data_IF_395017470312
#
_entry.id   IF_395017470312
#
_cell.length_a   1.000
_cell.length_b   1.000
_cell.length_c   1.000
_cell.angle_alpha   90.00
_cell.angle_beta   90.00
_cell.angle_gamma   90.00
#
_symmetry.space_group_name_H-M   'P 1'
#
loop_
_entity.id
_entity.type
_entity.pdbx_description
1 polymer ?
#
# COMPACT_ATOMS: atom_id res chain seq x y z
N UNK A 1 -20.68 8.78 -10.61
CA UNK A 1 -20.58 7.48 -9.60
C UNK A 1 -19.56 7.81 -8.38
N UNK A 2 -19.18 7.89 -7.25
CA UNK A 2 -17.69 7.46 -7.00
C UNK A 2 -17.51 6.70 -6.41
N UNK A 3 -16.35 6.14 -7.20
CA UNK A 3 -15.87 4.75 -6.28
C UNK A 3 -15.44 5.34 -4.81
N UNK A 4 -16.59 4.68 -3.99
CA UNK A 4 -16.00 4.94 -2.88
C UNK A 4 -15.74 3.41 -2.22
N UNK A 5 -14.54 3.20 -1.45
CA UNK A 5 -14.64 2.12 -0.98
C UNK A 5 -15.59 2.06 0.03
N UNK A 6 -16.42 0.60 -0.07
CA UNK A 6 -17.96 0.34 0.55
C UNK A 6 -17.87 0.31 1.79
N UNK A 7 -18.82 0.48 2.56
CA UNK A 7 -18.77 0.86 3.99
C UNK A 7 -18.57 -0.34 4.50
N UNK A 8 -18.14 -1.58 4.20
CA UNK A 8 -17.33 -2.73 4.48
C UNK A 8 -15.87 -2.67 4.46
N UNK A 9 -15.04 -1.46 3.99
CA UNK A 9 -13.89 -1.05 4.13
C UNK A 9 -13.40 -0.60 5.62
N UNK A 10 -14.01 -0.76 7.01
CA UNK A 10 -13.84 0.28 7.65
C UNK A 10 -12.73 0.06 7.86
N UNK A 11 -11.33 0.05 8.12
CA UNK A 11 -10.13 -0.65 8.64
C UNK A 11 -9.66 -0.53 10.02
N UNK A 12 -10.91 0.35 10.38
CA UNK A 12 -10.53 0.50 12.17
C UNK A 12 -11.77 0.21 13.16
N UNK A 13 -12.98 -0.60 12.30
CA UNK A 13 -13.50 -1.73 13.13
C UNK A 13 -12.82 -2.97 13.72
N UNK A 14 -13.17 -3.27 14.92
CA UNK A 14 -12.32 -4.14 15.40
C UNK A 14 -11.70 -5.23 15.33
N UNK A 15 -12.55 -6.08 14.10
CA UNK A 15 -11.63 -6.96 14.04
C UNK A 15 -11.12 -7.14 12.39
N UNK A 16 -11.95 -5.98 11.51
CA UNK A 16 -11.26 -5.71 10.68
C UNK A 16 -9.76 -5.34 10.44
N UNK A 17 -9.44 -4.33 11.62
CA UNK A 17 -8.02 -3.82 11.44
C UNK A 17 -7.01 -4.89 11.82
N UNK A 18 -7.11 -5.88 13.00
CA UNK A 18 -6.19 -7.31 13.17
C UNK A 18 -6.57 -8.09 12.38
N UNK A 19 -7.69 -8.23 11.58
CA UNK A 19 -7.46 -8.72 10.02
C UNK A 19 -6.73 -8.33 9.17
N UNK A 20 -6.77 -7.05 8.30
CA UNK A 20 -5.75 -6.19 7.88
C UNK A 20 -4.18 -6.19 8.57
N UNK A 21 -4.39 -6.38 9.44
CA UNK A 21 -3.08 -5.43 9.46
C UNK A 21 -2.08 -7.72 9.85
N UNK A 22 -2.95 -8.68 10.24
CA UNK A 22 -2.63 -9.95 10.19
C UNK A 22 -2.14 -10.26 8.22
N UNK A 23 -3.16 -10.07 7.83
CA UNK A 23 -3.24 -10.07 6.49
C UNK A 23 -1.53 -10.10 5.45
N UNK A 24 -1.74 -7.95 6.16
CA UNK A 24 -0.48 -7.85 5.58
C UNK A 24 0.81 -8.36 6.04
N UNK A 25 0.89 -8.75 6.90
CA UNK A 25 2.27 -9.32 7.87
C UNK A 25 2.17 -10.82 7.42
N UNK A 26 1.17 -11.41 7.42
CA UNK A 26 0.62 -13.23 6.85
C UNK A 26 1.33 -13.13 4.89
N UNK A 27 1.11 -11.99 4.58
CA UNK A 27 1.01 -12.00 3.03
C UNK A 27 3.10 -11.53 2.73
N UNK A 28 3.56 -11.34 3.99
CA UNK A 28 5.15 -11.02 3.78
C UNK A 28 6.08 -11.70 4.32
N UNK A 29 4.99 -12.67 5.37
CA UNK A 29 5.58 -14.07 5.72
C UNK A 29 5.61 -15.28 5.00
N UNK A 30 4.77 -15.19 4.01
CA UNK A 30 4.32 -16.16 3.54
C UNK A 30 5.97 -16.71 2.26
N UNK A 31 5.77 -17.93 2.50
CA UNK A 31 7.23 -18.89 1.81
C UNK A 31 6.72 -19.49 0.33
N UNK A 32 5.72 -19.93 0.54
CA UNK A 32 5.17 -20.76 -0.35
C UNK A 32 4.79 -19.85 -1.55
N UNK A 33 5.71 -20.08 -2.34
CA UNK A 33 5.10 -19.05 -3.87
C UNK A 33 4.83 -20.81 -4.58
N UNK A 34 3.28 -20.49 -5.39
CA UNK A 34 2.71 -21.26 -5.86
C UNK A 34 3.55 -21.93 -7.46
N UNK A 35 4.26 -23.14 -7.33
CA UNK A 35 4.68 -23.44 -8.13
C UNK A 35 4.05 -24.04 -9.02
N UNK A 36 3.44 -22.96 -10.55
CA UNK A 36 3.34 -23.48 -11.28
C UNK A 36 4.19 -23.96 -12.62
N UNK A 37 4.33 -25.56 -12.77
CA UNK A 37 4.93 -25.93 -13.75
C UNK A 37 4.61 -25.44 -15.44
N UNK A 38 5.74 -25.05 -15.70
CA UNK A 38 5.81 -24.04 -17.06
C UNK A 38 5.37 -22.38 -17.29
N UNK A 39 5.53 -22.21 -15.49
CA UNK A 39 5.68 -20.72 -15.48
C UNK A 39 6.27 -20.08 -16.31
N UNK A 40 5.88 -18.95 -17.04
CA UNK A 40 6.91 -17.98 -17.83
C UNK A 40 7.98 -17.08 -16.95
N UNK A 41 8.53 -16.63 -17.48
CA UNK A 41 9.75 -15.65 -16.24
C UNK A 41 9.42 -14.58 -15.87
N UNK A 42 7.66 -14.35 -16.25
CA UNK A 42 7.29 -13.00 -15.12
C UNK A 42 6.73 -13.54 -13.46
N UNK A 43 6.20 -14.97 -13.51
CA UNK A 43 5.37 -15.35 -12.50
C UNK A 43 6.52 -14.74 -11.06
N UNK A 44 5.62 -14.84 -10.46
CA UNK A 44 6.04 -14.66 -9.04
C UNK A 44 7.36 -15.55 -8.48
N UNK A 45 8.19 -15.32 -8.03
CA UNK A 45 9.16 -15.98 -7.43
C UNK A 45 9.74 -15.07 -5.78
N UNK A 46 10.65 -16.14 -5.37
CA UNK A 46 11.82 -15.59 -4.22
C UNK A 46 11.72 -14.28 -3.81
N UNK A 47 12.97 -13.87 -5.28
CA UNK A 47 13.67 -12.60 -5.52
C UNK A 47 12.77 -11.37 -5.46
N UNK A 48 11.39 -11.45 -6.17
CA UNK A 48 10.34 -10.62 -6.72
C UNK A 48 9.44 -10.10 -5.01
N UNK A 49 9.23 -11.54 -3.78
CA UNK A 49 8.69 -11.80 -2.58
C UNK A 49 9.66 -10.90 -1.75
N UNK A 50 11.17 -11.21 -1.80
CA UNK A 50 11.88 -10.11 -1.00
C UNK A 50 11.87 -8.77 -1.28
N UNK A 51 11.78 -8.38 -2.29
CA UNK A 51 11.37 -6.97 -2.83
C UNK A 51 10.17 -6.44 -2.28
N UNK A 52 9.11 -6.95 -2.39
CA UNK A 52 7.84 -6.94 -1.33
C UNK A 52 8.44 -6.45 0.15
N UNK A 53 8.67 -7.78 0.67
CA UNK A 53 9.41 -7.87 2.14
C UNK A 53 9.99 -6.29 2.93
N UNK A 54 11.50 -6.12 1.83
CA UNK A 54 11.91 -5.17 1.99
C UNK A 54 11.23 -3.75 2.49
N UNK A 55 10.50 -3.55 1.39
CA UNK A 55 9.20 -2.45 1.43
C UNK A 55 8.58 -2.23 2.96
N UNK A 56 7.75 -3.48 2.14
CA UNK A 56 5.93 -3.60 3.33
C UNK A 56 5.15 -2.80 2.94
N UNK A 57 3.79 -3.48 3.23
CA UNK A 57 2.79 -3.01 2.19
C UNK A 57 2.72 -1.93 2.82
N UNK A 58 2.18 -0.67 2.09
CA UNK A 58 1.38 0.55 2.65
C UNK A 58 -0.35 0.58 2.38
N UNK A 59 -0.97 -0.32 3.81
CA UNK A 59 -2.53 -0.11 3.13
C UNK A 59 -2.85 1.06 3.76
N UNK A 60 -3.70 1.93 2.53
CA UNK A 60 -4.05 3.62 2.58
C UNK A 60 -5.73 3.34 3.78
N UNK A 61 -5.72 4.41 4.14
CA UNK A 61 -6.91 4.54 5.12
C UNK A 61 -8.19 4.47 3.76
N UNK A 62 -9.34 4.42 4.10
CA UNK A 62 -10.33 4.58 3.64
C UNK A 62 -11.10 5.97 3.45
N UNK A 63 -10.68 6.76 4.22
CA UNK A 63 -11.03 8.21 3.87
C UNK A 63 -9.67 9.00 2.67
N UNK A 64 -9.08 7.96 1.88
CA UNK A 64 -8.34 8.21 1.21
C UNK A 64 -9.04 7.88 -0.41
N UNK A 65 -9.23 9.15 -1.33
CA UNK A 65 -9.62 8.98 -2.38
C UNK A 65 -8.34 9.01 -3.82
N UNK A 66 -8.62 8.35 -4.83
CA UNK A 66 -7.75 8.22 -6.32
C UNK A 66 -8.51 9.06 -7.08
N UNK A 67 -7.75 9.55 -7.93
CA UNK A 67 -8.25 10.51 -9.21
C UNK A 67 -8.76 8.75 -10.04
N UNK A 68 -9.98 8.28 -10.13
CA UNK A 68 -10.53 7.42 -11.34
C UNK A 68 -10.66 8.05 -12.65
N UNK A 69 -10.31 7.75 -13.52
CA UNK A 69 -11.19 7.98 -15.21
C UNK A 69 -12.68 8.17 -14.51
N UNK A 70 -13.19 9.17 -15.34
CA UNK A 70 -14.39 9.49 -15.21
C UNK A 70 -15.36 8.61 -15.24
N UNK A 71 -16.93 8.50 -14.61
CA UNK A 71 -17.90 7.38 -14.70
C UNK A 71 -18.44 7.28 -16.44
N UNK A 72 -17.92 8.33 -17.21
CA UNK A 72 -18.06 8.30 -18.55
C UNK A 72 -17.28 7.51 -19.51
N UNK A 73 -16.78 6.26 -19.14
CA UNK A 73 -16.28 5.40 -19.80
C UNK A 73 -15.42 6.01 -20.93
N UNK A 74 -14.53 6.65 -20.51
CA UNK A 74 -13.43 7.38 -21.77
C UNK A 74 -12.36 7.97 -21.28
N UNK A 75 -12.91 8.04 -20.17
CA UNK A 75 -10.87 8.22 -19.93
C UNK A 75 -10.00 7.50 -19.10
N UNK A 76 -8.42 8.08 -19.75
CA UNK A 76 -7.26 6.80 -19.34
C UNK A 76 -7.17 7.22 -18.13
N UNK A 77 -6.25 6.00 -17.32
CA UNK A 77 -6.00 6.05 -15.99
C UNK A 77 -4.75 7.38 -15.82
N UNK A 78 -4.57 8.18 -14.66
CA UNK A 78 -3.78 9.07 -14.88
C UNK A 78 -3.04 9.18 -13.58
N UNK A 79 -1.85 9.82 -12.98
CA UNK A 79 -1.54 10.00 -12.15
C UNK A 79 -0.95 12.08 -12.11
N UNK A 80 -1.31 12.54 -11.06
CA UNK A 80 -1.01 14.14 -10.75
C UNK A 80 1.00 14.13 -10.89
N UNK A 81 0.89 14.47 -12.27
CA UNK A 81 2.31 14.48 -12.32
C UNK A 81 2.90 16.14 -11.62
N UNK A 82 1.72 17.17 -11.55
CA UNK A 82 2.11 18.45 -11.52
C UNK A 82 2.44 18.74 -9.88
N UNK A 83 1.03 17.94 -9.13
CA UNK A 83 0.94 18.06 -8.27
C UNK A 83 1.89 17.15 -7.48
N UNK A 84 2.11 15.99 -7.54
CA UNK A 84 2.69 14.47 -6.76
C UNK A 84 4.59 14.51 -7.84
N UNK A 85 5.26 14.43 -6.99
CA UNK A 85 6.21 13.74 -7.65
C UNK A 85 6.00 12.42 -7.52
N UNK A 86 6.52 11.73 -8.91
CA UNK A 86 6.40 10.14 -9.32
C UNK A 86 7.78 9.53 -8.18
N UNK A 87 6.83 8.25 -7.78
CA UNK A 87 7.62 7.86 -6.54
C UNK A 87 8.84 6.86 -7.56
N UNK A 88 9.95 6.87 -6.61
CA UNK A 88 11.30 6.23 -7.15
C UNK A 88 10.67 4.27 -6.70
N UNK A 89 10.03 3.97 -5.51
CA UNK A 89 9.77 3.07 -5.16
C UNK A 89 8.30 2.76 -4.03
N UNK A 90 7.82 1.85 -4.69
CA UNK A 90 6.67 1.46 -2.64
C UNK A 90 6.15 0.25 -3.02
N UNK A 91 5.23 -0.13 -2.11
CA UNK A 91 4.26 -1.43 -2.16
C UNK A 91 2.71 -0.86 -1.41
N UNK A 92 2.01 -1.11 -2.16
CA UNK A 92 0.49 -0.88 -1.85
C UNK A 92 0.24 -2.26 -1.40
N UNK A 93 -1.31 -2.34 -0.39
CA UNK A 93 -1.60 -3.44 -0.10
C UNK A 93 -3.40 -3.33 0.07
N UNK A 94 -3.96 -4.09 -0.34
CA UNK A 94 -5.15 -4.19 0.00
C UNK A 94 -5.96 -5.39 0.53
N UNK A 95 -6.54 -5.41 0.97
CA UNK A 95 -7.76 -6.46 1.89
C UNK A 95 -8.33 -6.61 0.32
N UNK A 96 -8.64 -7.73 -0.01
CA UNK A 96 -10.23 -8.83 -0.60
C UNK A 96 -10.81 -8.97 0.17
N UNK A 97 -12.14 -8.14 -0.38
CA UNK A 97 -13.35 -8.59 0.55
C UNK A 97 -14.39 -9.45 -0.49
N UNK A 98 -13.78 -10.64 -0.94
CA UNK A 98 -15.10 -11.84 -1.33
C UNK A 98 -14.81 -12.05 -2.95
N UNK A 99 -14.97 -13.56 -3.60
CA UNK A 99 -14.58 -13.99 -4.62
C UNK A 99 -14.24 -13.08 -6.35
N UNK A 100 -12.93 -13.10 -6.40
CA UNK A 100 -12.40 -12.67 -7.88
C UNK A 100 -13.09 -13.17 -9.41
N UNK A 101 -13.58 -12.54 -9.75
CA UNK A 101 -13.28 -12.79 -11.72
C UNK A 101 -12.60 -13.83 -11.74
N UNK A 102 -12.62 -15.03 -12.88
CA UNK A 102 -11.28 -16.06 -13.43
C UNK A 102 -10.37 -15.08 -13.51
N UNK A 103 -9.81 -14.38 -13.88
CA UNK A 103 -9.01 -13.25 -14.57
C UNK A 103 -7.78 -12.52 -13.38
N UNK A 104 -8.45 -12.46 -12.04
CA UNK A 104 -7.69 -11.85 -11.29
C UNK A 104 -7.04 -12.90 -10.19
N UNK A 105 -6.00 -12.41 -9.95
CA UNK A 105 -5.43 -13.46 -8.79
C UNK A 105 -6.48 -13.40 -7.73
N UNK A 106 -6.51 -14.69 -6.99
CA UNK A 106 -7.40 -14.97 -5.58
C UNK A 106 -7.05 -14.59 -4.35
N UNK A 107 -7.39 -14.95 -3.41
CA UNK A 107 -6.69 -14.06 -2.00
C UNK A 107 -7.30 -13.18 -1.18
N UNK A 108 -6.95 -13.29 -0.07
CA UNK A 108 -7.37 -12.61 1.13
C UNK A 108 -7.00 -11.24 1.34
N UNK A 109 -5.85 -10.98 0.74
CA UNK A 109 -4.70 -9.88 0.32
C UNK A 109 -3.90 -9.64 -0.94
N UNK A 110 -3.70 -8.41 -1.30
CA UNK A 110 -2.98 -8.08 -2.59
C UNK A 110 -2.11 -7.29 -2.05
N UNK A 111 -1.26 -7.34 -2.91
CA UNK A 111 0.04 -6.04 -3.00
C UNK A 111 0.37 -5.70 -4.12
N UNK A 112 0.75 -4.24 -4.53
CA UNK A 112 1.43 -4.19 -5.65
C UNK A 112 2.53 -2.98 -5.24
N UNK A 113 3.54 -3.60 -5.76
CA UNK A 113 5.12 -3.10 -5.45
C UNK A 113 5.40 -2.50 -6.79
N UNK A 114 5.79 -1.39 -6.58
CA UNK A 114 6.12 -0.87 -7.91
C UNK A 114 7.95 0.33 -7.85
N UNK A 115 8.38 -0.30 -8.37
CA UNK A 115 9.68 0.72 -8.65
C UNK A 115 10.32 1.45 -10.12
N UNK A 116 10.46 2.32 -10.34
CA UNK A 116 11.32 2.92 -11.60
C UNK A 116 12.20 1.72 -11.95
N UNK A 117 12.32 1.48 -13.66
CA UNK A 117 13.29 0.67 -14.07
C UNK A 117 13.52 1.53 -15.34
N UNK A 118 14.88 1.42 -15.60
CA UNK A 118 15.92 2.08 -16.56
C UNK A 118 15.51 1.19 -17.60
N UNK A 119 15.70 -0.44 -17.48
CA UNK A 119 15.45 -1.41 -18.76
C UNK A 119 14.21 -2.00 -19.28
N UNK A 120 13.37 -1.72 -20.71
CA UNK A 120 12.86 -3.03 -20.25
C UNK A 120 13.07 -4.32 -20.94
N UNK A 121 12.88 -5.85 -20.23
CA UNK A 121 13.32 -6.67 -20.91
C UNK A 121 12.85 -7.10 -22.69
N UNK A 122 13.47 -8.04 -23.47
CA UNK A 122 13.44 -8.35 -24.61
C UNK A 122 11.76 -8.81 -25.26
N UNK A 123 11.04 -9.21 -23.90
CA UNK A 123 9.55 -9.49 -24.51
C UNK A 123 8.60 -8.71 -24.06
N UNK A 124 9.42 -7.53 -23.89
CA UNK A 124 8.07 -6.74 -23.33
C UNK A 124 8.46 -5.39 -24.82
N UNK A 125 7.25 -4.97 -24.82
CA UNK A 125 7.18 -3.67 -25.70
C UNK A 125 6.47 -2.61 -24.90
N UNK A 126 7.14 -1.57 -25.32
CA UNK A 126 6.84 -0.15 -24.88
C UNK A 126 5.43 0.38 -25.23
N UNK A 127 4.15 0.60 -24.92
CA UNK A 127 3.05 1.14 -25.87
C UNK A 127 3.31 2.79 -25.62
N UNK A 128 3.91 3.19 -24.64
CA UNK A 128 3.88 4.86 -25.00
C UNK A 128 5.66 5.46 -24.34
N UNK A 129 5.95 6.35 -24.66
CA UNK A 129 7.16 6.82 -23.46
C UNK A 129 6.68 7.15 -22.64
N UNK A 130 7.92 8.18 -22.13
CA UNK A 130 8.28 8.60 -20.30
C UNK A 130 8.73 7.44 -19.45
N UNK A 131 8.24 7.81 -17.81
CA UNK A 131 8.90 7.24 -17.16
C UNK A 131 8.52 5.73 -17.03
N UNK A 132 9.70 4.89 -17.28
CA UNK A 132 9.22 3.54 -17.12
C UNK A 132 9.09 3.06 -15.77
N UNK A 133 8.28 1.66 -15.35
CA UNK A 133 8.13 1.09 -14.06
C UNK A 133 7.74 -0.09 -14.42
N UNK A 134 8.49 -1.22 -13.31
CA UNK A 134 8.16 -2.05 -13.02
C UNK A 134 6.84 -2.22 -11.38
N UNK A 135 5.92 -3.48 -12.12
CA UNK A 135 5.30 -3.54 -11.08
C UNK A 135 4.94 -4.94 -10.75
N UNK A 136 5.06 -5.68 -9.80
CA UNK A 136 4.92 -6.81 -9.27
C UNK A 136 3.48 -6.39 -8.41
N UNK A 137 2.69 -7.88 -8.71
CA UNK A 137 1.62 -7.94 -8.04
C UNK A 137 1.65 -9.51 -7.39
N UNK A 138 1.15 -9.34 -5.77
CA UNK A 138 1.35 -10.56 -5.09
C UNK A 138 0.24 -10.74 -4.49
N UNK A 139 -0.69 -11.74 -4.29
CA UNK A 139 -1.97 -12.12 -3.66
C UNK A 139 -1.43 -13.23 -3.12
N UNK A 140 -2.27 -13.15 -1.69
CA UNK A 140 -1.88 -14.31 -0.63
C UNK A 140 -3.09 -15.15 -0.68
N UNK A 141 -2.91 -16.15 -1.17
CA UNK A 141 -4.07 -17.09 -0.61
C UNK A 141 -4.34 -17.91 0.67
N UNK A 142 -5.15 -19.03 1.08
CA UNK A 142 -5.18 -19.93 2.20
C UNK A 142 -3.70 -21.13 1.46
N UNK A 143 -2.55 -20.57 2.23
CA UNK A 143 -1.50 -21.50 2.08
C UNK A 143 -0.23 -21.29 1.49
N UNK A 144 -0.69 -20.30 -0.34
CA UNK A 144 0.55 -20.22 -1.13
C UNK A 144 0.50 -18.49 -1.50
N UNK A 145 1.64 -17.87 -1.73
CA UNK A 145 1.48 -16.93 -2.52
C UNK A 145 1.41 -17.21 -3.91
N UNK A 146 0.77 -16.44 -5.01
CA UNK A 146 0.84 -16.07 -6.62
C UNK A 146 0.76 -14.94 -6.88
N UNK A 147 1.13 -14.72 -8.10
CA UNK A 147 1.26 -13.31 -8.53
C UNK A 147 2.13 -13.31 -10.14
N UNK A 148 2.43 -12.35 -10.00
CA UNK A 148 3.86 -11.67 -11.72
C UNK A 148 3.93 -10.26 -11.51
N UNK A 149 4.65 -10.21 -12.71
CA UNK A 149 5.63 -9.19 -13.11
C UNK A 149 4.95 -8.43 -14.25
N UNK A 150 4.32 -7.24 -13.96
CA UNK A 150 4.57 -6.10 -15.08
C UNK A 150 5.10 -4.92 -15.58
N UNK A 151 5.13 -4.66 -16.68
CA UNK A 151 5.76 -3.12 -17.09
C UNK A 151 4.71 -2.16 -17.54
N UNK A 152 4.88 -0.69 -17.00
CA UNK A 152 3.98 0.43 -17.27
C UNK A 152 4.52 1.89 -17.64
N UNK A 153 4.54 2.29 -18.59
CA UNK A 153 4.76 3.66 -18.34
C UNK A 153 4.23 5.32 -17.88
N UNK A 154 4.90 5.59 -17.63
CA UNK A 154 3.77 7.12 -17.55
C UNK A 154 4.47 8.47 -18.13
N UNK A 155 3.53 8.85 -18.55
CA UNK A 155 3.87 9.89 -19.87
C UNK A 155 3.71 11.49 -19.24
N UNK A 156 4.51 12.13 -20.38
CA UNK A 156 5.32 13.45 -19.82
C UNK A 156 3.65 14.38 -19.40
N UNK A 157 2.47 13.65 -19.47
CA UNK A 157 0.96 14.27 -19.25
C UNK A 157 0.28 13.42 -17.92
N UNK A 158 0.96 12.56 -17.30
CA UNK A 158 -0.18 11.46 -16.37
C UNK A 158 0.15 10.44 -16.82
N UNK A 159 -0.09 10.34 -18.03
CA UNK A 159 -0.94 9.00 -18.36
C UNK A 159 -0.18 7.64 -18.05
N UNK A 160 -0.67 6.80 -17.42
CA UNK A 160 -0.39 5.52 -17.59
C UNK A 160 -0.92 4.42 -18.04
N UNK A 161 0.03 3.70 -18.83
CA UNK A 161 0.39 2.98 -20.24
C UNK A 161 1.19 1.80 -19.56
N UNK A 162 0.06 0.84 -19.69
CA UNK A 162 1.16 -0.86 -19.79
C UNK A 162 1.27 -0.94 -20.32
N UNK A 163 2.90 -1.77 -20.31
CA UNK A 163 3.49 -2.10 -21.74
C UNK A 163 2.92 -3.80 -22.10
N UNK A 164 3.29 -4.06 -23.36
CA UNK A 164 2.79 -5.09 -23.80
C UNK A 164 3.64 -6.43 -24.09
N UNK A 165 3.29 -7.33 -23.27
CA UNK A 165 4.16 -8.51 -23.66
C UNK A 165 4.01 -9.00 -25.25
N UNK A 166 5.45 -9.35 -26.21
CA UNK A 166 5.18 -10.23 -27.41
C UNK A 166 5.94 -11.24 -27.00
N UNK A 167 5.14 -12.97 -27.09
CA UNK A 167 6.07 -13.89 -27.58
C UNK A 167 6.03 -14.19 -28.84
N UNK A 168 7.24 -14.66 -29.62
CA UNK A 168 7.29 -15.16 -31.06
C UNK A 168 7.06 -16.83 -30.83
N UNK A 169 5.65 -16.46 -31.46
CA UNK A 169 5.36 -18.53 -31.54
C UNK A 169 5.90 -18.97 -32.90
N UNK A 170 7.21 -19.34 -32.34
CA UNK A 170 7.85 -20.53 -33.70
C UNK A 170 6.87 -21.43 -33.75
N UNK A 171 5.70 -21.15 -34.84
CA UNK A 171 4.95 -22.26 -35.44
C UNK A 171 5.96 -22.78 -36.52
N UNK A 172 5.96 -24.08 -36.93
CA UNK A 172 6.44 -24.41 -38.16
C UNK A 172 6.08 -23.92 -39.30
N UNK A 173 5.71 -23.07 -39.62
CA UNK A 173 5.14 -21.90 -40.66
C UNK A 173 5.62 -21.12 -40.29
N UNK A 174 6.60 -20.34 -41.39
CA UNK A 174 7.27 -18.92 -41.05
C UNK A 174 6.72 -17.76 -41.19
N UNK A 175 5.21 -17.45 -40.81
CA UNK A 175 4.94 -16.30 -40.25
C UNK A 175 4.42 -16.68 -38.71
N UNK A 176 5.64 -15.25 -37.71
CA UNK A 176 5.91 -15.39 -36.33
C UNK A 176 4.12 -14.63 -36.79
N UNK A 177 3.59 -15.41 -35.90
CA UNK A 177 2.50 -14.56 -34.79
C UNK A 177 2.80 -14.22 -33.45
N UNK A 178 2.48 -12.82 -33.21
CA UNK A 178 3.07 -12.71 -31.55
C UNK A 178 1.60 -12.67 -30.99
N UNK A 179 1.98 -13.46 -30.02
CA UNK A 179 0.81 -13.90 -28.71
C UNK A 179 1.59 -12.15 -27.95
N UNK A 180 0.10 -11.15 -28.26
CA UNK A 180 0.27 -10.13 -27.09
C UNK A 180 -1.01 -10.15 -26.36
N UNK A 181 -0.46 -9.31 -25.60
CA UNK A 181 -1.35 -9.07 -24.06
C UNK A 181 -2.88 -8.55 -24.24
N UNK A 182 -4.06 -9.53 -23.83
CA UNK A 182 -5.34 -9.17 -24.35
C UNK A 182 -4.94 -7.17 -23.67
N UNK A 183 -6.36 -6.92 -24.27
CA UNK A 183 -6.22 -5.48 -24.03
C UNK A 183 -7.66 -5.05 -22.33
N UNK A 184 -7.62 -6.10 -22.17
CA UNK A 184 -8.44 -6.29 -20.47
C UNK A 184 -7.58 -6.61 -19.67
N UNK A 185 -6.65 -6.85 -20.31
CA UNK A 185 -4.84 -7.33 -18.88
C UNK A 185 -4.44 -5.72 -19.07
N UNK A 186 -4.39 -5.46 -19.74
CA UNK A 186 -3.67 -4.28 -20.51
C UNK A 186 -4.15 -3.02 -19.46
N UNK A 187 -5.69 -2.89 -19.71
CA UNK A 187 -6.20 -1.92 -18.98
C UNK A 187 -6.54 -2.45 -17.63
N UNK A 188 -6.65 -3.75 -17.00
CA UNK A 188 -6.45 -3.58 -15.25
C UNK A 188 -5.12 -3.32 -15.07
N UNK A 189 -3.66 -3.73 -15.74
CA UNK A 189 -1.94 -3.51 -15.51
C UNK A 189 -2.66 -1.71 -15.27
N UNK A 190 -3.00 -0.92 -16.31
CA UNK A 190 -2.93 0.38 -15.86
C UNK A 190 -3.95 0.93 -14.86
N UNK A 191 -5.01 0.61 -14.37
CA UNK A 191 -5.58 0.91 -13.30
C UNK A 191 -4.81 0.12 -11.94
N UNK A 192 -4.19 -0.72 -11.54
CA UNK A 192 -3.41 -1.43 -10.71
C UNK A 192 -2.26 -0.69 -10.16
N UNK A 193 -1.62 -0.17 -11.48
CA UNK A 193 -0.39 0.97 -11.51
C UNK A 193 -0.69 2.01 -11.28
N UNK A 194 -1.76 2.74 -11.48
CA UNK A 194 -2.54 3.85 -11.33
C UNK A 194 -2.91 4.50 -9.86
N UNK A 195 -3.44 3.13 -9.38
CA UNK A 195 -4.03 3.22 -8.07
C UNK A 195 -2.79 3.28 -7.45
N UNK A 196 -1.54 2.10 -7.63
CA UNK A 196 -0.47 2.35 -6.62
C UNK A 196 0.14 3.85 -6.34
N UNK A 197 0.70 3.59 -7.81
CA UNK A 197 1.23 5.12 -7.59
C UNK A 197 0.84 6.24 -6.86
N UNK A 198 -0.87 6.37 -7.34
CA UNK A 198 -1.45 7.83 -6.53
C UNK A 198 -1.24 7.54 -4.56
N UNK A 199 -1.54 6.03 -4.29
CA UNK A 199 -1.31 6.15 -2.72
C UNK A 199 -0.11 6.04 -2.49
N UNK A 200 0.49 5.61 -3.13
CA UNK A 200 2.21 5.48 -2.84
C UNK A 200 2.50 7.01 -2.63
N UNK A 201 2.64 7.62 -3.50
CA UNK A 201 2.25 9.58 -3.27
C UNK A 201 1.74 9.56 -2.52
N UNK A 202 0.78 10.02 -1.99
CA UNK A 202 -0.33 10.32 -1.26
C UNK A 202 -0.06 9.70 0.33
N UNK A 203 0.69 8.84 0.78
CA UNK A 203 0.86 8.39 1.70
C UNK A 203 2.04 9.70 2.60
N UNK A 204 2.77 10.18 1.93
CA UNK A 204 3.21 11.34 2.28
C UNK A 204 2.83 12.23 3.16
N UNK A 205 1.39 12.10 3.15
CA UNK A 205 0.23 13.28 3.81
C UNK A 205 -0.47 12.74 5.04
N UNK A 206 0.14 11.25 5.10
CA UNK A 206 -0.58 10.69 6.19
C UNK A 206 0.29 10.04 7.03
N UNK A 207 -0.51 9.61 8.46
CA UNK A 207 0.36 9.40 9.10
C UNK A 207 -0.18 8.03 9.34
N UNK A 208 0.95 7.02 9.67
CA UNK A 208 1.32 5.89 9.60
C UNK A 208 0.84 5.16 10.93
N UNK A 209 0.98 3.41 11.33
CA UNK A 209 1.24 2.92 12.04
C UNK A 209 2.17 1.66 11.22
N UNK A 210 3.36 1.65 11.40
CA UNK A 210 4.06 0.78 11.37
C UNK A 210 3.88 -0.32 11.91
N UNK A 211 3.70 -1.80 11.47
CA UNK A 211 3.82 -3.03 12.14
C UNK A 211 4.92 -3.98 11.24
N UNK A 212 5.71 -4.13 12.53
CA UNK A 212 7.24 -4.45 12.54
C UNK A 212 7.49 -5.77 13.31
N UNK A 213 7.48 -7.11 11.94
CA UNK A 213 7.44 -8.15 12.84
C UNK A 213 8.99 -9.35 12.25
N UNK A 214 10.64 -9.04 13.27
CA UNK A 214 11.58 -9.88 12.31
C UNK A 214 11.69 -8.56 11.35
N UNK A 215 12.21 -9.55 10.14
CA UNK A 215 12.09 -8.98 8.65
C UNK A 215 11.26 -7.82 8.21
N UNK A 216 9.91 -8.37 8.64
CA UNK A 216 8.88 -7.79 7.46
C UNK A 216 7.73 -6.57 8.43
N UNK A 217 7.48 -6.32 7.33
CA UNK A 217 7.29 -4.79 8.22
C UNK A 217 5.90 -4.68 7.38
N UNK A 218 4.69 -3.95 7.84
CA UNK A 218 3.26 -3.29 7.31
C UNK A 218 3.27 -1.94 7.82
N UNK A 219 2.54 -1.24 6.81
CA UNK A 219 2.35 0.32 7.18
C UNK A 219 1.00 0.71 6.95
N UNK A 220 -0.19 1.00 8.01
CA UNK A 220 -1.52 1.38 8.01
C UNK A 220 -1.56 2.84 8.02
N UNK A 221 -2.25 3.24 6.91
CA UNK A 221 -2.51 4.72 6.82
C UNK A 221 -3.98 5.22 8.41
N UNK A 222 -3.26 6.04 8.42
CA UNK A 222 -3.85 6.49 9.69
C UNK A 222 -4.50 8.54 9.77
N UNK A 223 -5.51 8.27 10.12
CA UNK A 223 -6.00 9.52 10.15
C UNK A 223 -4.97 10.35 11.09
N UNK A 224 -4.98 11.83 11.59
CA UNK A 224 -4.59 12.55 12.96
C UNK A 224 -5.64 12.05 14.18
N UNK A 225 -6.81 11.81 13.99
CA UNK A 225 -7.49 11.58 15.32
C UNK A 225 -7.49 10.45 15.48
N UNK A 226 -7.43 9.43 14.75
CA UNK A 226 -6.61 7.72 15.19
C UNK A 226 -5.49 7.70 15.93
N UNK A 227 -4.63 8.46 15.50
CA UNK A 227 -3.53 8.68 16.24
C UNK A 227 -3.72 9.50 17.45
N UNK A 228 -4.42 10.52 18.02
CA UNK A 228 -4.55 11.25 18.80
C UNK A 228 -5.64 9.96 19.81
N UNK A 229 -6.49 9.01 19.35
CA UNK A 229 -7.17 8.09 20.26
C UNK A 229 -6.44 6.91 20.86
N UNK A 230 -5.23 6.60 20.30
CA UNK A 230 -4.02 5.62 20.42
C UNK A 230 -3.28 6.60 21.12
N UNK A 231 -3.06 7.19 21.27
CA UNK A 231 -1.87 8.42 22.38
C UNK A 231 -2.74 8.36 23.41
N UNK A 232 -4.02 8.72 23.52
CA UNK A 232 -4.98 9.14 24.94
C UNK A 232 -5.13 7.46 25.29
N UNK A 233 -5.54 6.76 24.34
CA UNK A 233 -5.75 4.98 25.36
C UNK A 233 -4.45 5.16 25.87
N UNK A 234 -2.85 5.52 25.23
CA UNK A 234 -1.87 5.05 26.58
C UNK A 234 -1.48 5.89 27.96
N UNK A 235 -1.92 7.20 27.87
CA UNK A 235 -2.03 8.03 28.54
C UNK A 235 -3.33 7.33 29.94
N UNK A 236 -4.02 6.59 29.85
CA UNK A 236 -5.43 6.26 30.61
C UNK A 236 -4.03 5.11 31.50
N UNK A 237 -4.65 4.92 33.17
CA UNK A 237 -4.08 3.62 33.70
C UNK A 237 -4.80 2.43 33.41
N UNK A 238 -3.80 1.60 33.52
CA UNK A 238 -4.27 -0.21 33.71
C UNK A 238 -5.52 -0.05 34.41
N UNK A 239 -6.75 -0.99 33.49
CA UNK A 239 -7.49 -1.10 35.19
C UNK A 239 -6.89 -2.56 35.47
N UNK A 240 -7.47 -2.57 36.79
CA UNK A 240 -7.25 -3.84 38.16
C UNK A 240 -7.34 -4.99 37.49
N UNK A 241 -7.90 -5.27 36.18
CA UNK A 241 -7.91 -6.59 35.50
C UNK A 241 -7.11 -6.90 34.70
N UNK A 242 -6.03 -5.81 34.26
CA UNK A 242 -5.02 -6.23 33.54
C UNK A 242 -5.03 -6.31 32.02
N UNK A 243 -6.03 -6.15 31.44
CA UNK A 243 -6.28 -6.00 29.77
C UNK A 243 -5.66 -5.56 29.21
N UNK A 244 -4.75 -6.01 28.23
CA UNK A 244 -3.69 -5.16 27.17
C UNK A 244 -5.19 -4.62 26.49
N UNK A 245 -5.65 -3.45 26.19
CA UNK A 245 -6.68 -2.83 25.32
C UNK A 245 -6.40 -3.05 24.39
N UNK A 246 -6.96 -3.63 23.51
CA UNK A 246 -6.99 -3.67 21.97
C UNK A 246 -7.07 -2.33 21.17
N UNK A 247 -6.24 -1.69 20.90
CA UNK A 247 -6.35 -0.42 19.79
C UNK A 247 -7.19 0.06 19.53
N UNK A 248 -8.29 -0.48 19.00
CA UNK A 248 -9.78 -0.02 18.39
C UNK A 248 -10.70 -0.09 19.55
N UNK A 249 -10.72 -0.66 20.44
CA UNK A 249 -12.48 -0.42 21.01
C UNK A 249 -11.94 1.35 21.92
N UNK A 250 -10.38 1.81 21.79
CA UNK A 250 -10.15 3.01 22.26
C UNK A 250 -10.64 4.45 21.29
N UNK A 251 -10.40 4.20 20.02
CA UNK A 251 -10.41 4.57 18.85
C UNK A 251 -11.90 5.10 18.51
N UNK A 252 -12.75 4.03 18.84
CA UNK A 252 -14.40 4.29 18.75
C UNK A 252 -14.64 5.33 19.93
N UNK A 253 -14.06 4.75 21.05
CA UNK A 253 -14.70 5.88 22.38
C UNK A 253 -14.34 6.80 22.22
N UNK A 254 -13.02 7.13 21.90
CA UNK A 254 -12.43 8.52 21.53
C UNK A 254 -12.62 9.14 20.69
N UNK A 255 -12.72 9.22 19.14
CA UNK A 255 -13.69 9.73 18.37
C UNK A 255 -15.06 10.33 18.82
N UNK A 256 -15.71 9.49 19.96
CA UNK A 256 -17.10 9.64 20.05
C UNK A 256 -16.83 11.03 21.45
N UNK A 257 -15.15 11.20 22.07
CA UNK A 257 -14.86 12.24 23.06
C UNK A 257 -14.56 13.03 22.40
N UNK A 258 -13.81 13.39 21.10
CA UNK A 258 -13.05 14.66 20.51
C UNK A 258 -14.48 15.14 20.00
N UNK A 259 -15.46 14.57 19.48
CA UNK A 259 -17.09 14.84 19.14
C UNK A 259 -17.43 15.50 20.45
N UNK A 260 -17.09 15.80 21.48
CA UNK A 260 -17.10 16.13 22.63
C UNK A 260 -16.29 17.46 23.22
N UNK A 261 -15.77 17.75 22.28
CA UNK A 261 -14.69 18.63 22.52
C UNK A 261 -13.04 19.03 22.98
N UNK A 262 -13.14 17.96 23.49
CA UNK A 262 -11.48 17.43 24.10
C UNK A 262 -10.53 16.89 23.26
N UNK A 263 -9.32 18.07 22.62
CA UNK A 263 -8.37 17.79 21.89
C UNK A 263 -6.90 17.68 22.64
N UNK A 264 -6.33 17.19 21.12
CA UNK A 264 -5.40 16.55 22.34
C UNK A 264 -4.23 16.35 21.21
N UNK A 265 -3.35 17.69 21.60
CA UNK A 265 -1.93 18.07 20.45
C UNK A 265 -1.12 16.77 20.26
N UNK A 266 -1.06 16.14 19.20
CA UNK A 266 -0.59 15.23 18.55
C UNK A 266 0.74 15.42 18.81
N UNK A 267 1.65 16.41 18.24
CA UNK A 267 2.79 17.23 18.34
C UNK A 267 3.38 17.13 19.48
N UNK A 268 3.27 17.66 20.46
CA UNK A 268 3.82 17.25 22.02
C UNK A 268 3.91 15.56 22.38
N UNK A 269 2.71 14.76 22.14
CA UNK A 269 2.44 13.61 22.78
C UNK A 269 3.50 12.48 21.57
N UNK A 270 3.99 12.89 20.76
CA UNK A 270 5.19 12.45 19.76
C UNK A 270 6.14 12.54 20.37
N UNK A 271 6.81 13.14 21.46
CA UNK A 271 7.80 13.13 21.88
C UNK A 271 7.90 12.19 23.11
N UNK A 272 7.16 11.46 23.37
CA UNK A 272 6.65 10.30 24.76
C UNK A 272 7.38 9.12 23.38
N UNK A 273 7.18 7.92 24.14
CA UNK A 273 6.99 6.41 23.81
C UNK A 273 5.97 5.96 21.97
N UNK A 274 6.79 6.33 21.24
CA UNK A 274 6.23 6.04 19.78
C UNK A 274 6.02 4.55 19.58
N UNK A 275 6.74 3.68 20.59
CA UNK A 275 6.38 2.27 19.95
C UNK A 275 6.08 1.47 21.22
N UNK A 276 5.43 0.62 20.72
CA UNK A 276 4.73 -0.60 21.47
C UNK A 276 4.90 -1.63 21.08
N UNK A 277 5.65 -3.07 21.62
CA UNK A 277 5.73 -4.04 21.32
C UNK A 277 4.39 -4.97 22.18
N UNK A 278 3.68 -5.91 21.23
CA UNK A 278 3.05 -6.92 21.44
C UNK A 278 3.08 -8.23 20.87
N UNK A 279 3.30 -8.96 21.58
CA UNK A 279 3.68 -10.52 20.80
C UNK A 279 4.63 -10.95 19.78
N UNK A 280 5.46 -9.73 20.34
CA UNK A 280 6.64 -10.02 18.60
C UNK A 280 6.62 -8.71 17.75
N UNK A 281 5.64 -8.38 17.73
CA UNK A 281 5.35 -7.48 16.83
C UNK A 281 5.31 -5.96 17.34
N UNK A 282 6.46 -5.10 16.68
CA UNK A 282 6.73 -4.03 16.75
C UNK A 282 6.14 -2.61 16.00
N UNK A 283 4.90 -2.10 17.03
CA UNK A 283 4.28 -1.09 16.41
C UNK A 283 4.49 0.28 16.53
N UNK A 284 4.68 1.07 15.39
CA UNK A 284 5.40 2.41 15.69
C UNK A 284 4.32 3.46 15.11
N UNK A 285 4.35 4.33 15.61
CA UNK A 285 3.44 5.53 14.99
C UNK A 285 4.46 6.58 14.09
N UNK A 286 4.09 6.95 13.01
CA UNK A 286 4.95 7.76 11.60
C UNK A 286 4.24 8.53 11.70
N UNK A 287 4.60 10.27 12.05
CA UNK A 287 3.94 11.47 11.72
C UNK A 287 4.03 10.89 9.85
N UNK A 288 3.04 11.96 9.61
CA UNK A 288 3.08 12.45 7.66
C UNK A 288 4.82 13.03 7.49
N UNK A 289 5.22 12.47 5.99
CA UNK A 289 6.90 12.70 5.93
C UNK A 289 6.69 14.26 5.61
N UNK A 290 5.92 15.03 5.03
CA UNK A 290 5.37 16.68 4.81
C UNK A 290 5.66 17.62 6.59
N UNK A 291 5.11 16.72 7.22
CA UNK A 291 5.36 17.36 8.40
C UNK A 291 6.84 17.33 9.10
N UNK A 292 7.76 16.36 9.07
CA UNK A 292 8.84 16.07 9.85
C UNK A 292 9.76 17.39 9.99
N UNK A 293 9.69 18.41 8.85
CA UNK A 293 10.25 19.47 8.45
C UNK A 293 9.89 20.41 10.27
N UNK A 294 8.82 20.38 10.18
CA UNK A 294 7.65 21.11 11.40
C UNK A 294 8.40 20.71 12.74
N UNK A 295 7.81 19.82 12.87
CA UNK A 295 8.33 18.17 14.26
C UNK A 295 9.98 18.57 14.78
N UNK A 296 10.96 18.54 13.68
CA UNK A 296 12.37 18.57 13.60
C UNK A 296 12.32 20.33 14.01
N UNK A 297 12.23 20.87 13.33
CA UNK A 297 12.04 22.81 14.10
C UNK A 297 11.90 22.74 15.26
N UNK A 298 10.61 22.41 16.00
CA UNK A 298 10.02 22.63 17.04
C UNK A 298 10.69 22.03 18.23
N UNK A 299 11.49 21.17 17.90
CA UNK A 299 12.76 20.15 19.00
C UNK A 299 13.64 20.74 18.84
N UNK A 300 14.27 22.45 17.95
CA UNK A 300 15.64 22.94 18.10
C UNK A 300 15.33 24.34 18.73
N UNK A 301 14.28 24.72 18.59
CA UNK A 301 13.40 26.11 19.60
C UNK A 301 13.45 25.43 20.87
N UNK A 302 12.92 24.55 21.74
CA UNK A 302 13.27 24.21 23.04
C UNK A 302 14.44 24.40 23.42
N UNK A 303 15.52 23.70 23.17
CA UNK A 303 17.19 23.81 22.97
C UNK A 303 17.55 25.15 23.22
N UNK A 304 17.39 25.70 22.24
CA UNK A 304 17.69 27.16 22.65
C UNK A 304 17.30 27.67 23.36
N UNK A 305 15.76 27.64 24.02
CA UNK A 305 15.42 27.93 25.39
C UNK A 305 15.53 26.94 26.79
N UNK A 306 16.11 25.73 26.76
CA UNK A 306 16.41 25.31 27.59
C UNK A 306 18.06 25.65 28.20
N UNK A 307 18.76 25.88 27.24
CA UNK A 307 20.72 26.40 27.25
C UNK A 307 20.57 27.79 28.21
N UNK A 308 19.49 28.41 29.31
CA UNK A 308 19.58 29.71 29.84
C UNK A 308 19.57 28.70 31.06
#
# INVERSE_FOLDING_TARGET
MKPSCSDNQDLWRTDSFEDSVAAALITCFETRIKKNKGAGPNTLNLERMNLIRGIGPYVPSKDRFIIAPSSTNAGDWEFDINNDPLPTVGCVGFTKTVQVPSDEYGGFFQTAYVRQANTLPKTWHRRSGGQLYEIIIAASENHFVEGDRSFFCVTKEGKVVACEQRFDVAGRYKTSQYLTTPEKELKGREAMASIALQFIADSRYCWTIEARESNCLARLGSMPEQIKSLLYARSIPLTATGRKRPILHLVAAHQRRLKNGIDIDITGFLRGIQTVEIEGTCFTVKPARVLLPELSANSKTKYAMSGE
#
